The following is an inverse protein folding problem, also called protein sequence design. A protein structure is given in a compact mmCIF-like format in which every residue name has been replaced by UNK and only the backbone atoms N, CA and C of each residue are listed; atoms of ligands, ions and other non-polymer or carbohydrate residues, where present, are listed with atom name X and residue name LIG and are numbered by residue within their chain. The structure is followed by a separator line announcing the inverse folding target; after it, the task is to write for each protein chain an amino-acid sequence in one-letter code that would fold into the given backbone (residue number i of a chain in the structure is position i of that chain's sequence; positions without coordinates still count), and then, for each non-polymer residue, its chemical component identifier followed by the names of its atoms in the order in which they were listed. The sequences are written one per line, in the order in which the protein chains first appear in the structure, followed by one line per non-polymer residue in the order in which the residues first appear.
data_IF_950218057813
#
_entry.id   IF_950218057813
#
_cell.length_a   1.000
_cell.length_b   1.000
_cell.length_c   1.000
_cell.angle_alpha   90.00
_cell.angle_beta   90.00
_cell.angle_gamma   90.00
#
_symmetry.space_group_name_H-M   'P 1'
#
loop_
_entity.id
_entity.type
_entity.pdbx_description
1 polymer ?
#
# COMPACT_ATOMS: atom_id res chain seq x y z
N UNK A 1 17.24 -3.19 -28.39
CA UNK A 1 16.15 -3.72 -28.70
C UNK A 1 15.66 -4.37 -26.92
N UNK A 2 15.66 -3.87 -25.60
CA UNK A 2 15.50 -4.81 -24.87
C UNK A 2 14.20 -5.19 -24.49
N UNK A 3 14.32 -6.18 -24.53
CA UNK A 3 12.77 -7.13 -24.75
C UNK A 3 11.90 -6.64 -23.12
N UNK A 4 10.54 -6.30 -23.16
CA UNK A 4 9.80 -6.21 -22.22
C UNK A 4 9.61 -7.53 -21.20
N UNK A 5 10.32 -8.61 -21.61
CA UNK A 5 9.91 -10.21 -21.41
C UNK A 5 10.95 -10.18 -20.21
N UNK A 6 12.36 -9.39 -19.93
CA UNK A 6 12.91 -9.53 -18.85
C UNK A 6 12.92 -8.61 -17.71
N UNK A 7 11.76 -7.40 -17.72
CA UNK A 7 11.62 -6.80 -16.76
C UNK A 7 10.55 -6.57 -16.12
N UNK A 8 9.51 -8.06 -16.91
CA UNK A 8 8.59 -8.64 -16.13
C UNK A 8 9.08 -9.52 -15.39
N UNK A 9 10.00 -10.60 -15.31
CA UNK A 9 10.37 -11.50 -14.63
C UNK A 9 11.45 -11.08 -13.33
N UNK A 10 11.99 -10.15 -13.40
CA UNK A 10 12.52 -9.58 -12.02
C UNK A 10 11.95 -8.86 -11.61
N UNK A 11 10.56 -8.44 -11.97
CA UNK A 11 9.54 -7.22 -11.11
C UNK A 11 8.50 -8.71 -10.38
N UNK A 12 8.00 -9.83 -10.94
CA UNK A 12 7.96 -10.64 -10.11
C UNK A 12 8.39 -11.63 -9.11
N UNK A 13 9.27 -11.57 -9.32
CA UNK A 13 10.95 -11.99 -8.16
C UNK A 13 10.72 -11.13 -6.78
N UNK A 14 10.36 -9.72 -7.52
CA UNK A 14 11.05 -8.77 -5.89
C UNK A 14 9.42 -8.74 -5.50
N UNK A 15 8.35 -9.27 -6.19
CA UNK A 15 6.85 -9.36 -5.48
C UNK A 15 7.05 -10.52 -4.60
N UNK A 16 7.05 -11.69 -5.38
CA UNK A 16 7.54 -12.79 -4.35
C UNK A 16 7.85 -12.39 -2.96
N UNK A 17 8.86 -12.41 -3.21
CA UNK A 17 10.18 -11.58 -1.87
C UNK A 17 9.54 -10.31 -1.25
N UNK A 18 8.96 -9.71 -1.65
CA UNK A 18 7.85 -8.97 -0.41
C UNK A 18 6.99 -9.36 0.08
N UNK A 19 6.32 -10.33 -0.32
CA UNK A 19 5.25 -11.10 0.17
C UNK A 19 5.90 -12.14 1.59
N UNK A 20 7.05 -12.34 1.25
CA UNK A 20 8.22 -13.51 2.12
C UNK A 20 7.94 -12.70 3.24
N UNK A 21 8.63 -11.26 2.92
CA UNK A 21 8.96 -10.06 4.11
C UNK A 21 7.50 -10.28 5.12
N UNK A 22 6.46 -9.92 4.22
CA UNK A 22 5.41 -9.50 5.26
C UNK A 22 5.23 -10.62 6.16
N UNK A 23 5.17 -12.14 5.87
CA UNK A 23 5.23 -13.51 6.61
C UNK A 23 5.72 -13.16 7.38
N UNK A 24 7.12 -12.80 7.14
CA UNK A 24 8.40 -13.21 8.76
C UNK A 24 7.36 -12.31 9.95
N UNK A 25 7.62 -10.90 9.01
CA UNK A 25 7.07 -9.53 10.02
C UNK A 25 6.18 -8.91 9.52
N UNK A 26 5.47 -8.26 10.09
CA UNK A 26 4.32 -6.85 9.45
C UNK A 26 5.38 -5.35 9.96
N UNK A 27 5.77 -4.58 8.69
CA UNK A 27 6.26 -3.50 8.76
C UNK A 27 5.80 -2.66 10.00
N UNK A 28 7.15 -2.23 11.01
CA UNK A 28 6.47 -1.14 11.52
C UNK A 28 6.55 0.42 11.21
N UNK A 29 5.44 0.82 11.78
CA UNK A 29 4.91 2.61 11.09
C UNK A 29 5.81 3.16 12.23
N UNK A 30 7.07 3.93 11.97
CA UNK A 30 7.21 4.82 13.02
C UNK A 30 6.46 6.46 12.88
N UNK A 31 6.21 6.66 11.83
CA UNK A 31 5.68 7.89 11.67
C UNK A 31 5.11 7.80 10.29
N UNK A 32 3.96 8.95 9.66
CA UNK A 32 3.29 8.85 8.94
C UNK A 32 3.96 8.43 7.66
N UNK A 33 5.04 8.46 7.27
CA UNK A 33 5.81 8.43 6.47
C UNK A 33 7.02 7.83 6.18
N UNK A 34 7.13 6.70 7.38
CA UNK A 34 8.52 6.47 7.70
C UNK A 34 7.69 4.77 8.52
N UNK A 35 8.57 3.96 7.52
CA UNK A 35 8.27 2.40 7.95
C UNK A 35 9.43 1.49 8.24
N UNK A 36 9.62 0.70 9.27
CA UNK A 36 10.44 -0.30 9.28
C UNK A 36 10.28 -1.93 8.80
N UNK A 37 10.82 -1.83 8.01
CA UNK A 37 10.57 -3.25 7.37
C UNK A 37 11.81 -4.31 7.74
N UNK A 38 11.68 -5.59 8.35
CA UNK A 38 12.44 -6.61 8.80
C UNK A 38 12.77 -7.19 7.66
N UNK A 39 14.49 -7.86 7.61
CA UNK A 39 14.91 -8.12 6.90
C UNK A 39 14.58 -9.80 6.60
N UNK A 40 14.49 -10.39 5.57
CA UNK A 40 13.64 -11.61 4.99
C UNK A 40 15.11 -12.42 5.72
N UNK A 41 15.94 -12.41 5.63
CA UNK A 41 16.92 -13.35 6.45
C UNK A 41 17.50 -13.19 7.60
N UNK A 42 17.44 -11.79 8.29
CA UNK A 42 18.07 -11.65 9.56
C UNK A 42 16.81 -10.76 10.37
N UNK A 43 15.80 -11.30 11.04
CA UNK A 43 14.97 -11.15 12.23
C UNK A 43 15.26 -9.92 12.93
N UNK A 44 16.61 -9.95 12.92
CA UNK A 44 17.34 -8.50 13.88
C UNK A 44 17.72 -7.89 12.94
N UNK A 45 17.37 -7.13 11.56
CA UNK A 45 17.99 -6.18 10.89
C UNK A 45 16.46 -5.75 10.35
N UNK A 46 16.49 -4.68 10.47
CA UNK A 46 15.54 -3.62 10.01
C UNK A 46 16.25 -2.60 9.20
N UNK A 47 15.58 -2.10 8.23
CA UNK A 47 15.34 -0.93 6.92
C UNK A 47 14.31 -0.53 6.85
N UNK A 48 15.01 1.18 7.21
CA UNK A 48 14.11 2.25 7.23
C UNK A 48 13.73 2.42 5.49
N UNK A 49 12.11 2.28 5.49
CA UNK A 49 11.68 2.86 4.17
C UNK A 49 10.77 4.45 4.64
N UNK A 50 11.18 5.58 3.75
CA UNK A 50 10.27 6.29 3.92
C UNK A 50 8.89 6.76 2.43
N UNK A 51 8.86 7.24 2.24
CA UNK A 51 7.63 7.55 1.73
C UNK A 51 6.50 9.29 1.54
N UNK A 52 7.74 10.41 1.16
CA UNK A 52 7.43 11.57 1.27
C UNK A 52 7.00 11.66 0.14
N UNK A 53 7.73 12.34 -0.97
CA UNK A 53 7.31 12.67 -2.53
C UNK A 53 7.84 11.13 -3.08
N UNK A 54 8.78 10.34 -2.96
CA UNK A 54 9.08 8.94 -3.56
C UNK A 54 9.41 8.09 -2.76
N UNK A 55 9.61 6.95 -2.43
CA UNK A 55 10.12 5.63 -1.99
C UNK A 55 11.57 5.86 -1.97
N UNK A 56 11.97 6.05 -0.66
CA UNK A 56 13.23 5.63 -0.51
C UNK A 56 13.79 5.01 0.95
N UNK A 57 14.72 4.05 0.40
CA UNK A 57 15.07 3.16 1.37
C UNK A 57 16.77 2.88 1.50
N UNK A 58 16.79 2.75 3.10
CA UNK A 58 17.65 2.48 3.93
C UNK A 58 19.04 1.27 3.22
N UNK A 59 18.55 0.55 2.43
CA UNK A 59 18.88 -0.95 1.92
C UNK A 59 20.25 -0.61 0.89
N UNK A 60 21.28 -1.42 1.01
CA UNK A 60 22.30 -1.52 -0.39
C UNK A 60 21.31 -1.20 -1.59
N UNK A 61 20.61 -2.51 -1.82
CA UNK A 61 20.12 -2.67 -3.10
C UNK A 61 19.26 -1.51 -4.33
N UNK A 62 18.71 -0.90 -2.62
CA UNK A 62 18.39 0.55 -3.13
C UNK A 62 19.13 1.54 -3.60
N UNK A 63 20.51 1.30 -2.54
CA UNK A 63 21.54 2.83 -3.26
C UNK A 63 22.28 2.37 -3.89
N UNK A 64 22.31 1.25 -4.31
CA UNK A 64 23.52 0.71 -5.51
C UNK A 64 22.67 0.66 -6.85
N UNK A 65 20.95 0.13 -6.86
CA UNK A 65 20.43 -0.05 -8.07
C UNK A 65 19.06 0.49 -8.52
N UNK A 66 18.34 1.24 -7.26
CA UNK A 66 17.46 1.79 -7.89
C UNK A 66 17.15 3.34 -7.06
N UNK A 67 18.24 4.12 -7.01
CA UNK A 67 18.30 5.31 -6.39
C UNK A 67 18.13 6.18 -7.86
N UNK A 68 17.71 6.67 -8.49
CA UNK A 68 17.38 7.84 -9.50
C UNK A 68 17.25 6.44 -10.82
N UNK A 69 16.75 5.63 -10.26
CA UNK A 69 16.26 5.03 -11.42
C UNK A 69 15.05 4.71 -11.76
N UNK A 70 14.30 5.31 -10.64
CA UNK A 70 12.46 5.05 -10.70
C UNK A 70 12.19 4.03 -10.60
N UNK A 71 13.22 2.58 -9.83
CA UNK A 71 13.15 1.26 -9.76
C UNK A 71 12.78 1.30 -7.92
N UNK A 72 12.40 0.17 -7.59
CA UNK A 72 11.81 -0.07 -6.15
C UNK A 72 12.33 -1.45 -5.65
N UNK A 73 12.57 -1.29 -4.12
CA UNK A 73 13.35 -2.43 -3.84
C UNK A 73 12.53 -3.88 -3.45
N UNK A 74 12.84 -4.71 -2.77
CA UNK A 74 11.73 -5.63 -1.97
C UNK A 74 11.08 -4.83 -0.93
N UNK A 75 11.99 -4.02 0.13
CA UNK A 75 11.62 -3.59 0.92
C UNK A 75 9.85 -2.58 0.42
N UNK A 76 10.91 -1.72 -0.30
CA UNK A 76 9.49 -0.53 -0.66
C UNK A 76 8.13 -1.46 -1.31
N UNK A 77 8.82 -2.40 -2.25
CA UNK A 77 7.56 -3.12 -2.72
C UNK A 77 6.53 -3.80 -1.59
N UNK A 78 6.95 -4.32 -0.46
CA UNK A 78 6.47 -4.71 0.75
C UNK A 78 5.29 -3.71 1.64
N UNK A 79 5.47 -2.62 1.44
CA UNK A 79 5.00 -1.42 1.78
C UNK A 79 4.16 -1.12 1.21
N UNK A 80 4.63 -0.95 -0.23
CA UNK A 80 3.40 -0.59 -0.95
C UNK A 80 2.32 -1.97 -1.35
N UNK A 81 2.66 -2.65 -0.96
CA UNK A 81 1.72 -4.45 -0.66
C UNK A 81 0.82 -3.94 0.30
N UNK A 82 1.72 -3.70 1.44
CA UNK A 82 1.08 -3.48 3.21
C UNK A 82 -0.24 -2.60 2.89
N UNK A 83 0.39 -1.24 2.42
CA UNK A 83 -0.31 -0.29 2.32
C UNK A 83 -1.48 -0.31 1.43
N UNK A 84 -1.51 -1.50 0.79
CA UNK A 84 -2.54 -1.45 -0.35
C UNK A 84 -3.77 -2.93 0.05
N UNK A 85 -2.86 -3.39 0.96
CA UNK A 85 -4.27 -4.88 2.19
C UNK A 85 -4.80 -3.65 3.01
N UNK A 86 -4.21 -2.56 3.67
CA UNK A 86 -4.30 -2.15 4.95
C UNK A 86 -5.89 -1.15 4.34
N UNK A 87 -5.30 -0.48 3.14
CA UNK A 87 -6.38 1.02 2.66
C UNK A 87 -7.44 -0.18 2.07
N UNK A 88 -7.42 -1.21 1.69
CA UNK A 88 -8.57 -2.49 1.04
C UNK A 88 -9.63 -2.58 2.51
N UNK A 89 -8.60 -3.16 3.97
CA UNK A 89 -9.38 -3.26 4.90
C UNK A 89 -10.45 -1.76 5.36
N UNK A 90 -9.56 -0.88 5.75
CA UNK A 90 -10.22 0.34 5.60
C UNK A 90 -11.47 1.03 5.25
N UNK A 91 -11.47 0.60 4.21
CA UNK A 91 -12.90 0.87 3.06
C UNK A 91 -13.65 0.31 3.59
N UNK A 92 -13.59 -1.21 4.12
CA UNK A 92 -14.87 -2.06 4.39
C UNK A 92 -15.53 -1.62 5.62
N UNK A 93 -15.09 0.08 5.88
CA UNK A 93 -15.63 0.22 7.29
C UNK A 93 -16.72 1.57 7.15
N UNK A 94 -16.61 1.70 6.17
CA UNK A 94 -17.67 3.39 5.59
C UNK A 94 -18.73 3.24 4.52
N UNK A 95 -19.64 2.52 5.77
CA UNK A 95 -20.72 2.41 5.03
C UNK A 95 -22.12 2.20 5.96
N UNK A 96 -22.57 3.05 7.10
CA UNK A 96 -23.24 2.51 7.64
C UNK A 96 -23.67 3.70 8.80
N UNK A 97 -23.78 5.19 8.00
CA UNK A 97 -24.42 5.74 8.88
C UNK A 97 -25.11 7.21 7.94
N UNK A 98 -26.34 7.17 7.62
CA UNK A 98 -26.82 8.03 7.24
C UNK A 98 -28.08 7.29 6.79
N UNK A 99 -28.97 7.28 7.71
CA UNK A 99 -30.43 7.27 7.66
C UNK A 99 -30.91 8.54 8.04
N UNK A 100 -31.12 8.88 6.81
CA UNK A 100 -31.87 10.61 7.35
C UNK A 100 -33.57 10.16 7.26
N UNK A 101 -34.22 10.98 7.86
CA UNK A 101 -36.26 11.02 8.17
C UNK A 101 -36.69 10.92 6.72
N UNK A 102 -37.31 10.16 6.49
CA UNK A 102 -38.57 10.71 5.05
C UNK A 102 -39.11 11.43 5.52
N UNK A 103 -38.75 12.80 4.59
CA UNK A 103 -39.98 13.52 4.38
C UNK A 103 -40.87 13.82 3.57
N UNK A 104 -42.31 12.87 3.74
CA UNK A 104 -43.22 12.44 2.83
C UNK A 104 -44.32 13.76 2.95
N UNK A 105 -43.95 14.80 2.51
CA UNK A 105 -44.81 15.92 1.66
C UNK A 105 -45.72 14.84 1.03
N UNK A 106 -46.64 13.85 1.05
CA UNK A 106 -47.61 13.68 -0.38
C UNK A 106 -48.93 15.12 -0.13
N UNK A 107 -48.76 15.79 -1.38
CA UNK A 107 -49.32 16.60 -1.90
C UNK A 107 -50.63 16.02 -2.23
N UNK A 108 -51.62 15.42 -2.46
CA UNK A 108 -52.77 15.19 -2.82
C UNK A 108 -53.94 15.80 -2.25
N UNK A 109 -54.06 17.11 -3.25
CA UNK A 109 -55.16 17.21 -3.84
C UNK A 109 -56.91 16.67 -4.01
N UNK A 110 -57.74 17.48 -3.28
CA UNK A 110 -58.88 17.65 -3.10
C UNK A 110 -59.69 18.94 -3.80
N UNK A 111 -59.97 19.28 -4.63
CA UNK A 111 -60.86 20.31 -5.27
C UNK A 111 -62.38 19.84 -5.06
N UNK A 112 -63.15 20.90 -4.44
CA UNK A 112 -64.69 20.64 -4.03
C UNK A 112 -65.61 21.19 -5.47
N UNK A 113 -66.83 19.87 -5.77
CA UNK A 113 -68.08 20.49 -6.38
C UNK A 113 -68.70 19.95 -6.36
#
# INVERSE_FOLDING_TARGET
METTQSVKQFTDNREERAKAILQIGNPECLDENTYLVPSQFDSNKKYEVTHFDSYSCNCKDFELRCKGKGLYCKHIKAIILFEKVILLALKGKASMHDAHPDFSRNLLLSQPV
#
